data_IF_016759371553
#
_entry.id   IF_016759371553
#
_cell.length_a   1.000
_cell.length_b   1.000
_cell.length_c   1.000
_cell.angle_alpha   90.00
_cell.angle_beta   90.00
_cell.angle_gamma   90.00
#
_symmetry.space_group_name_H-M   'P 1'
#
loop_
_entity.id
_entity.type
_entity.pdbx_description
1 polymer ?
#
# COMPACT_ATOMS: atom_id res chain seq x y z
N UNK A 1 -10.25 -22.88 -13.93
CA UNK A 1 -11.53 -22.72 -13.68
C UNK A 1 -12.39 -23.96 -13.38
N UNK A 2 -12.05 -24.16 -12.01
CA UNK A 2 -12.76 -25.60 -11.89
C UNK A 2 -14.42 -24.83 -11.06
N UNK A 3 -15.72 -25.51 -11.91
CA UNK A 3 -16.63 -25.05 -11.65
C UNK A 3 -17.05 -26.39 -10.63
N UNK A 4 -16.84 -25.56 -9.36
CA UNK A 4 -17.34 -26.77 -8.07
C UNK A 4 -17.66 -26.27 -6.87
N UNK A 5 -18.72 -26.33 -6.03
CA UNK A 5 -18.84 -27.70 -5.59
C UNK A 5 -20.18 -28.18 -6.34
N UNK A 6 -20.40 -29.66 -6.48
CA UNK A 6 -21.70 -29.96 -6.42
C UNK A 6 -22.68 -29.92 -4.48
N UNK A 7 -23.62 -29.34 -4.76
CA UNK A 7 -24.17 -29.21 -3.71
C UNK A 7 -23.65 -30.18 -2.14
N UNK A 8 -23.28 -31.27 -2.86
CA UNK A 8 -22.78 -32.22 -1.69
C UNK A 8 -21.93 -32.04 -0.77
N UNK A 9 -21.13 -30.94 -1.19
CA UNK A 9 -19.72 -30.64 -0.86
C UNK A 9 -19.95 -29.40 -0.10
N UNK A 10 -21.18 -29.31 0.60
CA UNK A 10 -21.45 -27.70 1.64
C UNK A 10 -21.72 -28.74 2.61
N UNK A 11 -21.29 -28.47 3.62
CA UNK A 11 -21.62 -28.77 5.05
C UNK A 11 -22.41 -27.37 5.15
N UNK A 12 -23.85 -27.81 5.30
CA UNK A 12 -24.58 -26.74 6.53
C UNK A 12 -24.29 -26.66 7.73
N UNK A 13 -24.27 -25.73 8.47
CA UNK A 13 -23.91 -25.69 10.06
C UNK A 13 -24.54 -24.56 10.13
N UNK A 14 -25.16 -24.34 11.54
CA UNK A 14 -26.16 -23.72 12.03
C UNK A 14 -26.79 -22.81 11.38
N UNK A 15 -28.40 -22.57 11.95
CA UNK A 15 -29.52 -22.52 11.18
C UNK A 15 -29.46 -22.23 9.88
N UNK A 16 -29.38 -23.12 9.14
CA UNK A 16 -29.40 -23.15 7.61
C UNK A 16 -30.31 -24.90 7.73
N UNK A 17 -31.65 -24.44 6.94
CA UNK A 17 -32.25 -25.94 6.82
C UNK A 17 -32.27 -25.72 5.17
N UNK A 18 -32.02 -26.81 4.92
CA UNK A 18 -32.43 -27.27 3.17
C UNK A 18 -33.82 -27.76 2.93
N UNK A 19 -34.42 -26.54 2.37
CA UNK A 19 -35.83 -26.88 1.76
C UNK A 19 -35.62 -26.95 0.30
N UNK A 20 -34.96 -27.09 -0.62
CA UNK A 20 -34.92 -27.54 -1.68
C UNK A 20 -33.30 -27.45 -2.47
N UNK A 21 -33.44 -27.57 -3.82
CA UNK A 21 -31.83 -28.27 -4.31
C UNK A 21 -31.81 -26.73 -4.92
N UNK A 22 -30.39 -26.10 -3.92
CA UNK A 22 -29.69 -24.61 -3.97
C UNK A 22 -30.57 -23.86 -3.18
N UNK A 23 -31.72 -24.19 -2.10
CA UNK A 23 -32.31 -23.23 -1.48
C UNK A 23 -32.56 -23.48 -0.14
N UNK A 24 -32.69 -22.60 1.09
CA UNK A 24 -31.76 -22.86 2.44
C UNK A 24 -32.81 -21.82 3.24
N UNK A 25 -33.36 -22.43 4.30
CA UNK A 25 -33.61 -21.54 5.13
C UNK A 25 -33.15 -20.89 6.41
N UNK A 26 -31.85 -19.35 6.36
CA UNK A 26 -31.67 -18.88 7.47
C UNK A 26 -32.79 -18.80 8.47
N UNK A 27 -32.22 -19.57 9.95
CA UNK A 27 -32.94 -19.42 10.84
C UNK A 27 -32.82 -18.52 12.11
N UNK A 28 -32.19 -18.39 12.02
CA UNK A 28 -30.89 -17.48 13.27
C UNK A 28 -29.76 -16.98 13.29
N UNK A 29 -29.61 -16.34 14.63
CA UNK A 29 -28.37 -15.63 13.96
C UNK A 29 -26.69 -16.63 13.58
N UNK A 30 -26.14 -16.33 12.63
CA UNK A 30 -24.94 -17.22 11.76
C UNK A 30 -25.19 -17.96 10.80
N UNK A 31 -26.20 -18.42 9.86
CA UNK A 31 -26.44 -18.86 9.04
C UNK A 31 -24.98 -19.42 8.25
N UNK A 32 -24.40 -20.74 7.90
CA UNK A 32 -22.93 -20.92 7.14
C UNK A 32 -23.05 -22.12 6.60
N UNK A 33 -22.40 -21.87 5.23
CA UNK A 33 -21.66 -23.18 4.66
C UNK A 33 -20.43 -23.32 4.68
N UNK A 34 -19.89 -24.71 5.32
CA UNK A 34 -18.39 -25.05 5.35
C UNK A 34 -18.06 -25.69 3.98
N UNK A 35 -16.87 -25.18 3.05
CA UNK A 35 -16.77 -25.65 1.97
C UNK A 35 -15.17 -26.68 3.03
N UNK A 36 -15.26 -27.85 2.83
CA UNK A 36 -14.42 -28.83 3.47
C UNK A 36 -13.45 -29.03 1.92
N UNK A 37 -12.31 -29.61 2.13
CA UNK A 37 -10.92 -29.46 1.74
C UNK A 37 -11.25 -28.79 0.20
N UNK A 38 -11.27 -27.69 0.45
CA UNK A 38 -10.90 -26.75 -0.74
C UNK A 38 -9.29 -27.60 -1.92
N UNK A 39 -9.60 -27.83 -3.02
CA UNK A 39 -8.73 -28.12 -3.94
C UNK A 39 -7.02 -27.85 -3.34
N UNK A 40 -6.82 -28.67 -3.73
CA UNK A 40 -4.52 -28.34 -3.92
C UNK A 40 -4.79 -27.11 -4.51
N UNK A 41 -4.28 -25.93 -4.04
CA UNK A 41 -3.94 -24.84 -4.89
C UNK A 41 -4.55 -23.06 -4.57
N UNK A 42 -3.95 -22.38 -4.98
CA UNK A 42 -3.75 -20.78 -4.37
C UNK A 42 -5.37 -20.77 -4.67
N UNK A 43 -6.26 -20.12 -4.23
CA UNK A 43 -7.51 -19.09 -4.34
C UNK A 43 -6.96 -18.02 -5.09
N UNK A 44 -7.46 -17.58 -6.02
CA UNK A 44 -7.28 -16.51 -6.23
C UNK A 44 -8.54 -16.00 -6.25
N UNK A 45 -9.98 -16.14 -6.37
CA UNK A 45 -11.25 -15.90 -6.66
C UNK A 45 -12.10 -16.47 -5.88
N UNK A 46 -12.91 -16.20 -5.56
CA UNK A 46 -14.35 -17.02 -5.34
C UNK A 46 -15.71 -16.31 -5.85
N UNK A 47 -16.38 -16.82 -6.47
CA UNK A 47 -17.52 -16.25 -7.30
C UNK A 47 -18.98 -16.83 -6.71
N UNK A 48 -20.15 -16.10 -6.22
CA UNK A 48 -21.04 -16.69 -5.76
C UNK A 48 -22.35 -16.20 -6.54
N UNK A 49 -22.81 -16.94 -7.48
CA UNK A 49 -24.54 -16.49 -7.77
C UNK A 49 -25.40 -16.56 -6.42
N UNK A 50 -25.85 -16.07 -6.39
CA UNK A 50 -26.54 -16.06 -5.22
C UNK A 50 -28.31 -15.48 -5.72
N UNK A 51 -29.70 -15.51 -4.59
CA UNK A 51 -30.42 -14.75 -4.07
C UNK A 51 -30.88 -14.37 -2.90
N UNK A 52 -30.41 -13.58 -1.75
CA UNK A 52 -31.62 -13.49 -0.18
C UNK A 52 -32.72 -13.05 -0.40
N UNK A 53 -33.62 -13.48 0.20
CA UNK A 53 -34.74 -12.91 0.35
C UNK A 53 -34.74 -11.84 1.64
N UNK A 54 -33.54 -11.36 2.39
CA UNK A 54 -33.80 -10.47 3.23
C UNK A 54 -31.75 -10.84 3.57
N UNK A 55 -31.11 -9.79 4.21
CA UNK A 55 -29.88 -9.48 4.77
C UNK A 55 -29.41 -7.91 3.94
N UNK A 56 -28.00 -7.64 4.50
CA UNK A 56 -27.17 -6.85 4.16
C UNK A 56 -25.70 -6.72 3.35
N UNK A 57 -25.49 -8.30 4.03
CA UNK A 57 -24.01 -8.45 4.07
C UNK A 57 -23.86 -10.11 3.45
N UNK A 58 -22.97 -10.51 2.64
CA UNK A 58 -22.61 -12.04 2.40
C UNK A 58 -20.76 -11.67 2.60
N UNK A 59 -21.01 -13.18 3.01
CA UNK A 59 -19.00 -13.06 4.29
C UNK A 59 -18.57 -14.62 3.86
N UNK A 60 -17.27 -14.57 3.57
CA UNK A 60 -16.20 -15.33 3.15
C UNK A 60 -15.42 -15.41 4.58
N UNK A 61 -15.26 -16.63 5.12
CA UNK A 61 -14.25 -16.73 6.04
C UNK A 61 -12.87 -17.80 5.62
N UNK A 62 -11.74 -17.54 6.02
CA UNK A 62 -10.98 -18.68 5.31
C UNK A 62 -9.76 -19.21 7.04
N UNK A 63 -9.10 -20.19 6.72
CA UNK A 63 -8.54 -20.79 7.68
C UNK A 63 -7.13 -21.10 6.69
N UNK A 64 -5.60 -20.93 7.05
CA UNK A 64 -4.42 -21.95 6.53
C UNK A 64 -4.28 -22.94 7.22
N UNK A 65 -4.63 -23.32 8.95
CA UNK A 65 -4.59 -24.55 9.19
C UNK A 65 -6.22 -25.33 9.66
N UNK A 66 -6.32 -26.63 9.25
CA UNK A 66 -7.08 -27.33 9.06
C UNK A 66 -8.09 -27.06 10.89
N UNK A 67 -7.09 -27.01 12.00
CA UNK A 67 -7.94 -26.89 13.27
C UNK A 67 -8.01 -25.42 13.82
N UNK A 68 -7.51 -24.27 12.82
CA UNK A 68 -8.13 -23.41 13.15
C UNK A 68 -9.72 -23.23 13.24
N UNK A 69 -9.59 -22.20 14.30
CA UNK A 69 -10.98 -21.35 13.92
C UNK A 69 -11.09 -20.24 13.43
N UNK A 70 -12.59 -20.17 12.47
CA UNK A 70 -12.78 -18.65 11.55
C UNK A 70 -12.63 -17.37 12.60
N UNK A 71 -11.87 -16.41 12.04
CA UNK A 71 -11.68 -15.24 12.49
C UNK A 71 -11.75 -13.70 11.41
N UNK A 72 -12.58 -12.70 12.23
CA UNK A 72 -12.99 -11.59 11.49
C UNK A 72 -11.50 -11.04 10.57
N UNK A 73 -10.16 -11.50 11.40
CA UNK A 73 -8.95 -11.31 10.86
C UNK A 73 -9.25 -11.75 9.28
N UNK A 74 -9.42 -12.83 8.82
CA UNK A 74 -9.44 -13.77 7.79
C UNK A 74 -10.84 -13.91 7.40
N UNK A 75 -11.86 -12.76 6.69
CA UNK A 75 -12.51 -12.03 6.20
C UNK A 75 -12.77 -11.48 4.97
N UNK A 76 -13.65 -12.15 4.32
CA UNK A 76 -14.30 -10.90 3.38
C UNK A 76 -15.65 -10.34 3.26
N UNK A 77 -16.03 -9.64 3.22
CA UNK A 77 -17.66 -9.39 3.51
C UNK A 77 -17.94 -8.29 2.42
N UNK A 78 -19.11 -8.44 1.23
CA UNK A 78 -19.12 -7.42 0.10
C UNK A 78 -20.87 -7.19 0.65
N UNK A 79 -21.61 -6.51 -0.11
CA UNK A 79 -23.17 -5.80 0.65
C UNK A 79 -24.10 -6.47 -0.43
N UNK A 80 -25.41 -7.32 0.11
CA UNK A 80 -26.16 -7.78 -0.47
C UNK A 80 -26.90 -7.02 -1.14
N UNK A 81 -27.86 -7.56 -2.11
CA UNK A 81 -29.19 -6.87 -2.61
C UNK A 81 -30.54 -7.86 -2.03
N UNK A 82 -31.34 -7.67 -1.36
CA UNK A 82 -32.35 -8.26 -0.82
C UNK A 82 -33.03 -8.12 -2.26
N UNK A 83 -33.49 -9.73 -2.57
CA UNK A 83 -34.63 -10.08 -3.55
C UNK A 83 -34.08 -10.27 -5.23
N UNK A 84 -32.83 -9.92 -5.03
CA UNK A 84 -31.89 -9.85 -6.24
C UNK A 84 -31.08 -11.17 -6.43
N UNK A 85 -30.91 -12.04 -7.39
CA UNK A 85 -29.73 -12.76 -8.20
C UNK A 85 -29.29 -11.75 -8.33
N UNK A 86 -27.91 -12.19 -8.18
CA UNK A 86 -26.73 -11.18 -8.13
C UNK A 86 -25.41 -12.23 -8.38
N UNK A 87 -23.75 -11.85 -8.70
CA UNK A 87 -22.57 -12.63 -8.60
C UNK A 87 -21.99 -11.93 -7.91
N UNK A 88 -21.87 -11.99 -6.69
CA UNK A 88 -20.49 -11.43 -5.76
C UNK A 88 -19.35 -12.40 -5.60
N UNK A 89 -18.51 -11.03 -5.86
CA UNK A 89 -16.81 -12.11 -6.29
C UNK A 89 -15.61 -11.63 -5.80
N UNK A 90 -15.39 -12.41 -4.65
CA UNK A 90 -14.21 -12.44 -3.51
C UNK A 90 -12.99 -12.63 -3.97
N UNK A 91 -11.73 -11.66 -4.07
CA UNK A 91 -10.68 -11.77 -4.30
C UNK A 91 -9.54 -12.00 -3.81
N UNK A 92 -9.16 -13.13 -2.99
CA UNK A 92 -8.72 -13.34 -1.86
C UNK A 92 -7.34 -13.11 -1.79
N UNK A 93 -6.95 -13.45 -2.77
CA UNK A 93 -4.86 -12.99 -3.10
C UNK A 93 -4.38 -13.21 -2.36
N UNK A 94 -4.48 -14.80 -2.04
CA UNK A 94 -3.35 -15.40 -1.04
C UNK A 94 -1.95 -15.70 -1.05
N UNK A 95 -1.32 -15.65 -0.33
CA UNK A 95 -0.05 -16.09 -0.21
C UNK A 95 -0.13 -17.81 0.08
N UNK A 96 -0.89 -17.97 0.86
CA UNK A 96 -1.02 -19.70 1.22
C UNK A 96 -2.43 -20.41 0.89
N UNK A 97 -2.04 -21.23 0.83
CA UNK A 97 -3.35 -22.70 0.70
C UNK A 97 -4.02 -22.70 1.91
N UNK A 98 -5.52 -21.98 1.28
CA UNK A 98 -6.45 -22.30 2.19
C UNK A 98 -6.86 -23.78 2.74
N UNK A 99 -6.93 -24.00 3.77
CA UNK A 99 -7.42 -25.28 4.07
C UNK A 99 -8.93 -25.73 4.51
N UNK A 100 -9.46 -24.19 4.81
CA UNK A 100 -11.50 -24.49 5.26
C UNK A 100 -11.32 -22.96 4.63
N UNK A 101 -12.61 -22.97 3.95
CA UNK A 101 -13.33 -22.08 3.73
C UNK A 101 -15.24 -22.18 4.63
N UNK A 102 -15.43 -20.79 4.95
CA UNK A 102 -16.70 -20.73 5.23
C UNK A 102 -17.52 -19.89 5.24
N UNK A 103 -18.63 -19.53 4.20
CA UNK A 103 -19.66 -18.73 3.44
C UNK A 103 -20.37 -18.58 4.36
N UNK A 104 -20.86 -17.26 4.73
CA UNK A 104 -22.17 -16.66 5.47
C UNK A 104 -23.04 -16.38 4.50
N UNK A 105 -23.81 -16.63 3.57
CA UNK A 105 -24.63 -16.04 2.72
C UNK A 105 -25.66 -15.08 3.07
N UNK A 106 -25.86 -14.78 4.10
CA UNK A 106 -26.51 -13.56 4.69
C UNK A 106 -25.88 -13.51 6.54
N UNK A 107 -26.61 -12.15 6.66
CA UNK A 107 -26.98 -11.93 8.18
C UNK A 107 -27.97 -11.71 8.41
N UNK A 108 -29.04 -12.18 8.12
CA UNK A 108 -30.65 -11.83 8.06
C UNK A 108 -31.34 -13.59 7.91
N UNK A 109 -32.31 -13.42 8.54
CA UNK A 109 -33.37 -14.43 8.24
C UNK A 109 -33.74 -14.47 7.16
N UNK A 110 -34.58 -15.84 6.44
CA UNK A 110 -35.20 -16.25 4.68
C UNK A 110 -34.75 -16.81 4.26
N UNK A 111 -35.48 -17.10 2.86
CA UNK A 111 -34.60 -17.74 2.34
C UNK A 111 -33.82 -17.80 1.35
N UNK A 112 -32.75 -18.43 1.02
CA UNK A 112 -31.81 -17.71 -0.09
C UNK A 112 -31.21 -19.11 -0.74
N UNK A 113 -31.39 -18.79 -2.03
CA UNK A 113 -31.13 -19.69 -3.46
C UNK A 113 -30.15 -19.57 -4.05
N UNK A 114 -28.85 -20.59 -3.70
CA UNK A 114 -27.75 -20.39 -3.86
C UNK A 114 -27.48 -21.34 -5.79
N UNK A 115 -27.39 -20.41 -6.72
CA UNK A 115 -27.52 -20.86 -7.98
C UNK A 115 -25.67 -21.63 -8.19
N UNK A 116 -24.53 -20.97 -7.64
CA UNK A 116 -23.48 -21.42 -8.09
C UNK A 116 -22.31 -20.87 -7.52
N UNK A 117 -21.72 -21.81 -6.71
CA UNK A 117 -20.26 -21.34 -6.10
C UNK A 117 -19.13 -21.67 -7.42
N UNK A 118 -18.58 -20.48 -7.74
CA UNK A 118 -16.34 -20.75 -8.63
C UNK A 118 -15.95 -20.30 -7.78
N UNK A 119 -15.17 -21.65 -7.27
CA UNK A 119 -13.73 -21.37 -7.16
C UNK A 119 -12.42 -21.80 -8.02
N UNK A 120 -11.69 -20.31 -8.39
CA UNK A 120 -10.43 -20.02 -9.09
C UNK A 120 -9.12 -20.20 -8.03
N UNK A 121 -9.20 -21.78 -8.94
CA UNK A 121 -7.79 -22.08 -8.34
C UNK A 121 -6.55 -21.45 -9.45
N UNK A 122 -5.59 -21.13 -8.91
CA UNK A 122 -4.13 -21.36 -9.27
C UNK A 122 -3.40 -22.59 -9.07
N UNK A 123 -3.39 -23.32 -10.04
CA UNK A 123 -2.27 -24.73 -9.90
C UNK A 123 -1.03 -24.32 -9.06
N UNK A 124 -0.39 -25.61 -8.76
CA UNK A 124 1.11 -25.47 -8.29
C UNK A 124 2.13 -24.82 -9.97
N UNK A 125 1.60 -25.89 -10.57
CA UNK A 125 2.21 -25.52 -11.88
C UNK A 125 2.06 -24.56 -12.56
N UNK A 126 0.50 -23.83 -13.15
CA UNK A 126 0.40 -22.77 -13.50
C UNK A 126 1.26 -21.52 -12.16
N UNK A 127 1.22 -21.61 -11.44
CA UNK A 127 2.04 -20.43 -10.26
C UNK A 127 3.39 -20.57 -10.86
N UNK A 128 3.99 -21.60 -11.01
CA UNK A 128 5.48 -21.68 -11.33
C UNK A 128 5.88 -21.66 -12.66
N UNK A 129 4.79 -21.56 -13.47
CA UNK A 129 4.86 -20.85 -14.71
C UNK A 129 5.38 -19.39 -14.62
N UNK A 130 4.31 -18.93 -13.72
CA UNK A 130 3.87 -17.20 -12.91
C UNK A 130 5.13 -16.59 -12.82
N UNK A 131 5.87 -17.48 -11.73
CA UNK A 131 7.08 -17.12 -10.77
C UNK A 131 8.12 -16.55 -11.56
N UNK A 132 8.34 -15.29 -11.62
CA UNK A 132 8.73 -14.75 -12.63
C UNK A 132 10.05 -14.39 -11.81
N UNK A 133 10.46 -13.78 -10.48
CA UNK A 133 11.42 -13.13 -9.62
C UNK A 133 12.51 -14.61 -9.26
N UNK A 134 13.46 -14.95 -9.06
CA UNK A 134 14.50 -15.97 -8.84
C UNK A 134 13.89 -16.15 -7.08
N UNK A 135 14.16 -17.28 -6.36
CA UNK A 135 14.20 -17.15 -4.89
C UNK A 135 15.37 -16.91 -4.30
N UNK A 136 15.08 -16.15 -3.54
CA UNK A 136 16.63 -15.22 -2.51
C UNK A 136 16.44 -15.50 -0.94
N UNK A 137 15.35 -16.38 -1.05
CA UNK A 137 15.51 -17.02 0.73
C UNK A 137 16.55 -17.37 1.44
N UNK A 138 17.87 -17.46 0.92
CA UNK A 138 18.88 -17.80 1.47
C UNK A 138 19.80 -16.25 1.91
N UNK A 139 19.48 -15.33 1.30
CA UNK A 139 19.70 -13.80 1.58
C UNK A 139 18.72 -13.18 2.58
N UNK A 140 19.45 -12.07 3.10
CA UNK A 140 18.81 -10.99 4.37
C UNK A 140 18.00 -9.75 3.23
N UNK A 141 18.21 -8.74 3.05
CA UNK A 141 17.37 -7.58 2.77
C UNK A 141 17.79 -7.38 1.63
N UNK A 142 19.10 -7.38 1.08
CA UNK A 142 19.96 -6.67 0.14
C UNK A 142 20.58 -7.53 -0.87
N UNK A 143 19.86 -7.27 -2.31
CA UNK A 143 19.94 -7.77 -3.55
C UNK A 143 20.94 -7.16 -4.28
N UNK A 144 22.13 -7.81 -4.47
CA UNK A 144 23.25 -6.81 -5.67
C UNK A 144 22.65 -7.17 -6.85
N UNK A 145 22.57 -5.92 -7.62
CA UNK A 145 21.96 -5.96 -9.09
C UNK A 145 23.29 -5.42 -9.77
N UNK A 146 23.37 -4.99 -10.86
CA UNK A 146 24.14 -4.75 -12.14
C UNK A 146 24.90 -3.06 -12.07
N UNK A 147 25.81 -2.85 -11.97
CA UNK A 147 26.41 -1.41 -12.02
C UNK A 147 26.43 -1.14 -10.46
N UNK A 148 26.56 -1.73 -9.39
CA UNK A 148 26.84 -1.49 -7.92
C UNK A 148 25.62 -0.74 -7.36
N UNK A 149 24.08 -1.13 -8.22
CA UNK A 149 23.01 -0.68 -7.24
C UNK A 149 22.22 -2.12 -6.23
N UNK A 150 21.94 -1.86 -5.37
CA UNK A 150 21.24 -2.93 -3.85
C UNK A 150 19.94 -2.60 -4.35
N UNK A 151 19.35 -3.89 -4.44
CA UNK A 151 17.90 -3.96 -4.17
C UNK A 151 17.03 -4.06 -3.06
N UNK A 152 16.34 -3.71 -2.34
CA UNK A 152 15.14 -4.57 -1.13
C UNK A 152 14.98 -5.80 -2.15
N UNK A 153 15.03 -6.87 -0.81
CA UNK A 153 14.22 -8.22 -1.03
C UNK A 153 13.84 -8.54 0.30
N UNK A 154 13.42 -9.32 0.53
CA UNK A 154 12.85 -10.37 1.60
C UNK A 154 12.41 -9.25 2.67
N UNK A 155 11.98 -8.07 2.50
CA UNK A 155 11.38 -7.73 3.14
C UNK A 155 10.00 -7.56 3.83
N UNK A 156 9.06 -6.92 4.78
CA UNK A 156 7.74 -6.93 5.51
C UNK A 156 6.79 -6.78 4.18
N UNK A 157 6.92 -6.47 2.97
CA UNK A 157 6.12 -5.61 2.26
C UNK A 157 6.71 -6.28 0.57
N UNK A 158 6.88 -7.26 0.40
CA UNK A 158 7.68 -8.43 -0.43
C UNK A 158 8.07 -7.56 -1.69
N UNK A 159 8.27 -6.37 -1.53
CA UNK A 159 8.48 -5.25 -2.75
C UNK A 159 8.55 -5.36 -3.92
N UNK A 160 9.65 -6.41 -4.72
CA UNK A 160 10.30 -6.71 -6.06
C UNK A 160 9.03 -8.02 -6.46
N UNK A 161 8.79 -9.19 -5.34
CA UNK A 161 7.42 -9.91 -5.46
C UNK A 161 6.38 -9.17 -6.43
N UNK A 162 6.03 -7.87 -5.55
CA UNK A 162 5.13 -7.03 -5.97
C UNK A 162 4.79 -6.38 -7.74
N UNK A 163 6.19 -6.07 -8.10
CA UNK A 163 6.29 -5.43 -9.11
C UNK A 163 6.85 -6.93 -10.11
N UNK A 164 7.36 -7.71 -10.04
CA UNK A 164 7.83 -8.32 -10.95
C UNK A 164 7.84 -9.76 -10.83
N UNK A 165 6.63 -10.70 -9.57
CA UNK A 165 6.38 -11.92 -9.60
C UNK A 165 4.75 -11.83 -10.09
N UNK A 166 4.81 -12.37 -11.26
CA UNK A 166 3.06 -12.57 -11.61
C UNK A 166 2.32 -13.58 -10.76
N UNK A 167 3.33 -14.50 -9.84
CA UNK A 167 2.17 -15.49 -9.21
C UNK A 167 2.48 -14.81 -7.85
N UNK A 168 2.73 -13.46 -7.48
CA UNK A 168 2.71 -12.86 -5.97
C UNK A 168 1.22 -12.24 -6.37
N UNK A 169 0.81 -12.95 -4.92
CA UNK A 169 -0.68 -12.57 -4.37
C UNK A 169 -0.84 -11.54 -3.92
N UNK A 170 -1.37 -10.31 -4.72
CA UNK A 170 -1.07 -8.76 -3.83
C UNK A 170 -2.88 -9.01 -3.29
N UNK A 171 -2.03 -8.27 -1.70
CA UNK A 171 -3.61 -8.17 -0.83
C UNK A 171 -3.98 -6.59 -0.99
N UNK A 172 -3.65 -5.93 -2.17
CA UNK A 172 -4.01 -4.09 -2.25
C UNK A 172 -5.31 -4.55 -2.49
N UNK A 173 -6.55 -3.75 -1.97
CA UNK A 173 -7.77 -3.38 -2.48
C UNK A 173 -7.88 -2.09 -2.92
N UNK A 174 -8.26 -2.07 -4.14
CA UNK A 174 -8.27 -0.64 -4.93
C UNK A 174 -9.85 -0.22 -4.72
N UNK A 175 -10.42 -0.96 -3.95
CA UNK A 175 -12.08 -0.76 -3.88
C UNK A 175 -11.81 0.17 -2.18
N UNK A 176 -11.31 -0.57 -1.78
CA UNK A 176 -11.22 0.34 -0.21
C UNK A 176 -10.33 1.64 -0.30
N UNK A 177 -9.03 1.41 -1.06
CA UNK A 177 -8.30 2.93 -0.99
C UNK A 177 -8.91 4.00 -1.66
N UNK A 178 -9.98 3.21 -3.06
CA UNK A 178 -10.80 4.53 -3.51
C UNK A 178 -11.86 5.43 -2.86
N UNK A 179 -12.38 4.69 -1.35
CA UNK A 179 -13.51 5.22 -0.49
C UNK A 179 -12.93 6.02 0.28
N UNK A 180 -11.47 5.44 1.02
CA UNK A 180 -10.64 5.93 2.28
C UNK A 180 -10.38 7.12 1.84
N UNK A 181 -9.59 7.50 0.24
CA UNK A 181 -9.03 8.35 -0.37
C UNK A 181 -10.20 9.37 -0.36
N UNK A 182 -11.77 8.87 -0.94
CA UNK A 182 -12.49 9.98 -1.20
C UNK A 182 -13.07 10.44 0.14
N UNK A 183 -13.27 9.69 0.92
CA UNK A 183 -13.10 9.93 2.12
C UNK A 183 -12.96 11.16 2.95
N UNK A 184 -11.31 11.11 2.98
CA UNK A 184 -9.88 12.32 3.08
C UNK A 184 -10.43 13.57 2.37
N UNK A 185 -10.54 13.32 0.87
CA UNK A 185 -10.66 14.07 0.59
C UNK A 185 -12.33 15.44 0.73
N UNK A 186 -13.10 14.75 1.47
CA UNK A 186 -14.64 15.32 1.81
C UNK A 186 -14.52 15.65 2.82
N UNK A 187 -13.92 14.94 3.83
CA UNK A 187 -13.40 15.68 5.57
C UNK A 187 -12.45 16.70 4.74
N UNK A 188 -11.53 16.57 4.26
CA UNK A 188 -10.81 18.34 4.11
C UNK A 188 -11.03 18.79 3.33
N UNK A 189 -12.54 19.03 2.23
CA UNK A 189 -12.85 20.07 1.27
C UNK A 189 -14.20 20.43 2.17
N UNK A 190 -14.88 20.00 2.93
CA UNK A 190 -15.61 20.27 3.99
C UNK A 190 -15.24 21.52 5.11
N UNK A 191 -13.32 21.62 5.37
CA UNK A 191 -13.19 22.26 6.43
C UNK A 191 -12.36 22.91 5.43
N UNK A 192 -12.56 23.43 4.28
CA UNK A 192 -11.43 24.56 3.02
C UNK A 192 -10.01 23.97 2.81
N UNK A 193 -9.81 22.72 3.29
CA UNK A 193 -8.52 22.16 3.63
C UNK A 193 -8.52 21.69 1.96
N UNK A 194 -7.33 21.56 1.24
CA UNK A 194 -6.73 20.68 0.12
C UNK A 194 -6.09 19.50 0.48
N UNK A 195 -6.61 18.47 -0.27
CA UNK A 195 -5.95 17.56 -0.05
C UNK A 195 -5.79 15.97 -1.29
N UNK A 196 -4.39 16.44 -1.26
CA UNK A 196 -3.64 15.13 -2.35
C UNK A 196 -3.34 13.96 -1.35
N UNK A 197 -2.91 13.07 -2.61
CA UNK A 197 -2.35 11.88 -2.14
C UNK A 197 -1.26 11.69 -3.37
N UNK A 198 -0.13 11.22 -2.94
CA UNK A 198 0.81 11.32 -3.98
C UNK A 198 1.84 10.01 -3.54
N UNK A 199 2.85 9.08 -4.95
CA UNK A 199 3.57 7.86 -4.87
C UNK A 199 4.21 8.21 -4.96
N UNK A 200 5.62 7.97 -4.13
CA UNK A 200 7.27 7.71 -4.51
C UNK A 200 7.15 6.48 -5.34
N UNK A 201 7.39 6.28 -6.44
CA UNK A 201 7.82 5.05 -7.27
C UNK A 201 8.62 4.31 -6.46
N UNK A 202 8.86 2.98 -6.42
CA UNK A 202 10.18 2.08 -5.62
C UNK A 202 10.72 2.32 -6.50
N UNK A 203 12.38 1.80 -6.31
CA UNK A 203 13.61 2.02 -6.65
C UNK A 203 13.67 0.97 -8.00
N UNK A 204 13.02 -0.35 -7.27
CA UNK A 204 13.56 -1.27 -8.29
C UNK A 204 12.39 -1.21 -9.29
N UNK A 205 11.19 -0.42 -9.58
CA UNK A 205 10.94 -0.14 -10.96
C UNK A 205 11.54 1.15 -11.90
N UNK A 206 11.60 2.17 -11.14
CA UNK A 206 13.07 2.87 -11.95
C UNK A 206 14.34 2.39 -12.35
N UNK A 207 14.85 1.81 -11.72
CA UNK A 207 15.95 1.21 -11.96
C UNK A 207 15.92 -0.29 -11.99
N UNK A 208 14.74 -0.69 -12.96
CA UNK A 208 14.80 -2.08 -13.17
C UNK A 208 15.91 -2.70 -14.29
N UNK A 209 16.58 -2.16 -15.19
CA UNK A 209 17.48 -2.33 -16.17
C UNK A 209 18.78 -2.76 -15.09
N UNK A 210 18.75 -2.61 -13.64
CA UNK A 210 19.90 -2.94 -12.90
C UNK A 210 19.57 -4.52 -11.84
N UNK A 211 18.45 -4.58 -12.36
CA UNK A 211 18.22 -6.32 -11.46
C UNK A 211 18.89 -7.56 -12.09
N UNK A 212 19.16 -7.90 -11.33
CA UNK A 212 19.83 -9.49 -11.73
C UNK A 212 19.42 -10.41 -12.07
N UNK A 213 17.91 -10.11 -12.61
CA UNK A 213 17.01 -10.96 -12.99
C UNK A 213 16.72 -10.73 -14.39
N UNK A 214 15.93 -11.39 -15.68
CA UNK A 214 15.16 -11.03 -16.95
C UNK A 214 13.95 -10.52 -16.38
N UNK A 215 13.23 -9.56 -16.79
CA UNK A 215 11.88 -8.84 -16.10
C UNK A 215 11.33 -9.51 -17.27
N UNK A 216 9.94 -10.48 -16.93
CA UNK A 216 8.93 -10.80 -18.02
C UNK A 216 8.17 -10.39 -17.88
N UNK A 217 7.35 -9.14 -16.98
CA UNK A 217 6.55 -8.12 -16.72
C UNK A 217 6.25 -7.51 -15.64
N UNK A 218 5.94 -6.26 -15.76
CA UNK A 218 5.57 -5.41 -14.57
C UNK A 218 3.94 -5.29 -14.10
N UNK A 219 3.86 -6.05 -13.21
CA UNK A 219 2.74 -5.21 -12.60
C UNK A 219 2.63 -4.21 -11.27
N UNK A 220 1.88 -3.28 -11.10
CA UNK A 220 1.84 -2.57 -10.11
C UNK A 220 0.32 -2.28 -9.53
N UNK A 221 0.28 -2.24 -8.36
CA UNK A 221 -0.56 -1.66 -7.50
C UNK A 221 -1.21 -0.35 -8.23
N UNK A 222 -0.24 0.58 -8.13
CA UNK A 222 -0.59 1.79 -8.71
C UNK A 222 -1.93 2.00 -10.01
N UNK A 223 -1.78 0.75 -10.60
CA UNK A 223 -2.51 0.35 -12.06
C UNK A 223 -3.82 0.31 -11.91
N UNK A 224 -4.65 0.35 -10.94
CA UNK A 224 -5.67 -0.26 -10.36
C UNK A 224 -6.36 1.57 -10.14
N UNK A 225 -5.48 1.93 -9.16
CA UNK A 225 -5.68 3.81 -8.96
C UNK A 225 -5.46 4.63 -9.47
N UNK A 226 -4.49 3.92 -10.99
CA UNK A 226 -4.22 5.43 -12.08
C UNK A 226 -5.12 6.17 -12.25
N UNK A 227 -6.57 6.66 -12.47
CA UNK A 227 -7.43 7.56 -12.18
C UNK A 227 -7.18 8.15 -11.47
N UNK A 228 -7.05 7.76 -10.07
CA UNK A 228 -7.36 8.51 -8.65
C UNK A 228 -6.04 9.36 -8.34
N UNK A 229 -4.97 9.15 -8.11
CA UNK A 229 -3.68 9.63 -8.34
C UNK A 229 -2.59 9.20 -9.73
N UNK A 230 -2.14 10.87 -9.29
CA UNK A 230 -0.85 10.87 -10.57
C UNK A 230 0.44 9.79 -10.70
N UNK A 231 0.98 9.63 -11.68
CA UNK A 231 2.33 8.99 -11.70
C UNK A 231 3.34 9.78 -11.97
N UNK A 232 4.52 9.71 -11.24
CA UNK A 232 6.14 9.95 -11.86
C UNK A 232 6.94 9.25 -11.91
N UNK A 233 6.66 7.97 -12.24
CA UNK A 233 7.73 6.97 -12.61
C UNK A 233 8.62 7.96 -14.01
N UNK A 234 7.71 8.24 -14.90
CA UNK A 234 8.62 8.56 -16.47
C UNK A 234 9.15 9.56 -16.09
N UNK A 235 9.08 10.79 -14.50
CA UNK A 235 10.08 11.77 -14.49
C UNK A 235 11.14 11.68 -13.90
N UNK A 236 11.31 10.17 -13.45
CA UNK A 236 12.49 9.95 -12.64
C UNK A 236 13.34 8.79 -13.64
N UNK A 237 14.80 8.97 -13.41
CA UNK A 237 15.87 7.77 -13.71
C UNK A 237 16.27 7.20 -12.63
N UNK A 238 17.80 6.47 -12.57
CA UNK A 238 18.30 5.85 -12.22
C UNK A 238 19.01 6.82 -11.23
N UNK A 239 19.44 7.88 -11.29
CA UNK A 239 20.59 8.56 -10.86
C UNK A 239 19.51 9.35 -9.81
N UNK A 240 17.54 9.23 -9.76
CA UNK A 240 17.62 9.42 -8.89
C UNK A 240 16.88 8.73 -7.20
N UNK A 241 18.32 7.80 -7.60
CA UNK A 241 17.76 6.89 -6.46
C UNK A 241 19.32 6.54 -5.88
N UNK A 242 19.66 6.49 -4.76
CA UNK A 242 20.65 5.87 -4.17
C UNK A 242 21.16 4.73 -4.41
N UNK A 243 22.27 3.86 -4.61
CA UNK A 243 22.71 2.76 -5.01
C UNK A 243 22.61 1.88 -3.77
N UNK A 244 23.14 1.93 -2.78
CA UNK A 244 23.18 1.25 -1.54
C UNK A 244 22.24 1.57 -0.91
N UNK A 245 20.84 2.44 -0.39
CA UNK A 245 19.42 2.79 0.17
C UNK A 245 18.71 2.67 -0.87
N UNK A 246 17.37 1.98 -0.13
CA UNK A 246 16.14 1.58 -0.99
C UNK A 246 15.37 3.25 -1.27
N UNK A 247 15.66 4.24 -0.82
CA UNK A 247 15.26 5.72 -1.00
C UNK A 247 15.44 6.39 -2.19
N UNK A 248 14.58 7.21 -2.45
CA UNK A 248 15.30 7.92 -3.79
C UNK A 248 16.39 9.22 -3.16
N UNK A 249 17.07 9.49 -3.78
CA UNK A 249 17.57 10.60 -3.00
C UNK A 249 17.60 12.42 -2.98
N UNK A 250 17.91 12.79 -3.07
CA UNK A 250 18.11 14.10 -2.80
C UNK A 250 17.62 14.99 -4.51
N UNK A 251 17.88 14.57 -5.38
CA UNK A 251 18.17 14.92 -6.83
C UNK A 251 16.92 13.75 -6.90
N UNK A 252 16.28 13.12 -7.12
CA UNK A 252 15.13 12.28 -7.27
C UNK A 252 13.85 12.94 -6.32
N UNK A 253 14.33 12.97 -4.85
CA UNK A 253 13.10 13.91 -4.08
C UNK A 253 13.01 15.62 -4.38
N UNK A 254 14.22 16.00 -5.03
CA UNK A 254 13.59 17.86 -6.06
C UNK A 254 12.81 17.66 -7.28
N UNK A 255 13.15 16.39 -7.73
CA UNK A 255 12.36 16.63 -9.22
C UNK A 255 10.95 15.77 -8.59
N UNK A 256 10.63 15.05 -7.58
CA UNK A 256 9.29 14.43 -7.16
C UNK A 256 8.52 15.44 -6.80
N UNK A 257 9.05 16.52 -5.80
CA UNK A 257 8.67 18.42 -4.97
C UNK A 257 8.06 18.98 -5.98
N UNK A 258 8.84 19.03 -7.23
CA UNK A 258 8.39 19.98 -8.39
C UNK A 258 7.04 19.42 -9.23
N UNK A 259 6.79 18.14 -9.46
CA UNK A 259 5.71 17.66 -9.67
C UNK A 259 4.81 18.19 -8.85
N UNK A 260 4.62 17.12 -7.70
CA UNK A 260 3.93 17.38 -6.58
C UNK A 260 3.22 18.66 -6.55
N UNK A 261 3.95 19.89 -6.77
CA UNK A 261 3.33 21.19 -6.58
C UNK A 261 3.41 21.82 -7.86
N UNK A 262 3.42 21.43 -8.84
CA UNK A 262 2.97 21.14 -10.30
C UNK A 262 1.40 20.72 -10.14
N UNK A 263 0.83 20.02 -9.58
CA UNK A 263 -0.32 19.54 -8.96
C UNK A 263 -1.34 20.50 -8.50
N UNK A 264 -0.46 20.96 -7.43
CA UNK A 264 -0.86 21.70 -6.32
C UNK A 264 -1.71 23.09 -7.26
N UNK A 265 -0.36 23.80 -8.04
CA UNK A 265 -0.62 24.89 -8.45
C UNK A 265 0.17 25.19 -9.55
N UNK A 266 -0.81 24.45 -10.51
CA UNK A 266 -0.65 24.14 -12.01
C UNK A 266 0.16 25.79 -12.98
N UNK A 267 0.31 26.85 -11.99
CA UNK A 267 1.00 27.87 -12.49
C UNK A 267 2.66 28.33 -12.11
N UNK A 268 2.79 27.50 -11.68
CA UNK A 268 4.29 26.72 -10.48
C UNK A 268 5.27 26.74 -11.73
N UNK A 269 6.30 27.42 -12.16
CA UNK A 269 7.11 26.84 -13.43
C UNK A 269 8.34 26.23 -12.94
N UNK A 270 8.97 25.27 -13.46
CA UNK A 270 9.90 24.38 -13.10
C UNK A 270 11.15 25.96 -12.92
N UNK A 271 10.77 26.90 -13.90
CA UNK A 271 12.13 28.06 -13.77
C UNK A 271 11.98 28.67 -12.15
N UNK A 272 10.72 29.32 -11.94
CA UNK A 272 10.55 29.65 -10.04
C UNK A 272 11.06 28.70 -9.46
N UNK A 273 11.10 27.41 -9.47
CA UNK A 273 11.08 25.75 -8.57
C UNK A 273 12.62 26.14 -8.93
N UNK A 274 13.24 25.53 -9.58
CA UNK A 274 14.96 25.85 -9.43
C UNK A 274 15.48 27.06 -9.29
N UNK A 275 14.57 28.39 -9.48
CA UNK A 275 15.45 29.58 -8.81
C UNK A 275 15.35 30.00 -7.33
N UNK A 276 13.96 29.10 -6.89
CA UNK A 276 14.05 28.51 -5.12
C UNK A 276 14.95 28.01 -4.46
N UNK A 277 15.33 26.72 -5.10
CA UNK A 277 16.34 25.80 -4.72
C UNK A 277 17.61 26.72 -4.81
N UNK A 278 17.65 27.15 -5.79
CA UNK A 278 19.31 27.90 -5.84
C UNK A 278 19.49 28.86 -5.18
N UNK A 279 18.48 30.01 -4.53
CA UNK A 279 18.53 30.88 -3.97
C UNK A 279 18.56 30.48 -1.97
N UNK A 280 17.81 29.49 -2.16
CA UNK A 280 17.78 28.59 -0.56
C UNK A 280 18.34 27.79 -0.15
N UNK A 281 18.77 26.41 -0.97
CA UNK A 281 19.19 25.34 -0.78
C UNK A 281 21.13 25.63 -0.34
N UNK A 282 22.02 24.63 0.16
CA UNK A 282 22.88 24.77 0.66
C UNK A 282 23.11 22.90 -0.02
N UNK A 283 24.06 22.41 -0.72
CA UNK A 283 24.73 21.26 -1.64
C UNK A 283 25.98 20.66 -1.15
N UNK A 284 25.94 19.81 -0.02
CA UNK A 284 27.07 19.31 0.75
C UNK A 284 27.36 18.06 0.24
N UNK A 285 28.43 17.34 -0.27
CA UNK A 285 28.67 15.99 -0.52
C UNK A 285 29.06 15.68 0.54
N UNK A 286 28.31 14.52 1.03
CA UNK A 286 28.52 13.73 2.09
C UNK A 286 28.48 12.08 1.57
N UNK A 287 29.16 11.40 2.24
CA UNK A 287 29.17 9.82 2.52
C UNK A 287 27.77 9.51 2.90
N UNK A 288 27.40 8.69 1.82
CA UNK A 288 26.01 7.97 2.10
C UNK A 288 25.79 6.43 2.35
N UNK A 289 25.95 6.14 4.20
CA UNK A 289 26.00 4.38 4.20
C UNK A 289 24.16 4.31 3.96
N UNK A 290 23.81 3.50 2.94
CA UNK A 290 22.44 3.22 2.97
C UNK A 290 21.73 2.34 3.73
N UNK A 291 20.42 2.34 3.80
CA UNK A 291 19.91 1.00 4.75
C UNK A 291 20.23 -0.28 4.20
N UNK A 292 20.44 -0.57 2.56
CA UNK A 292 20.73 -2.04 2.27
C UNK A 292 22.11 -2.69 3.04
N UNK A 293 22.89 -1.24 3.13
CA UNK A 293 24.56 -1.88 3.80
C UNK A 293 24.45 -2.23 5.47
N UNK A 294 22.97 -1.92 5.99
CA UNK A 294 23.05 -2.19 7.51
C UNK A 294 23.43 -3.53 7.81
N UNK A 295 23.66 -4.12 8.67
CA UNK A 295 23.79 -5.32 9.23
C UNK A 295 22.88 -6.75 9.05
N UNK A 296 21.68 -5.96 9.52
CA UNK A 296 20.42 -6.56 9.25
C UNK A 296 20.04 -7.11 8.20
N UNK A 297 20.42 -6.30 6.86
CA UNK A 297 20.03 -6.34 5.86
C UNK A 297 20.67 -6.81 4.59
N UNK A 298 22.06 -6.80 5.33
CA UNK A 298 23.39 -7.24 4.40
C UNK A 298 23.46 -8.75 4.25
N UNK A 299 24.13 -8.95 3.43
CA UNK A 299 24.38 -10.94 3.19
C UNK A 299 25.52 -11.20 2.49
N UNK A 300 26.56 -9.95 2.10
CA UNK A 300 27.52 -10.50 1.22
C UNK A 300 28.87 -10.03 2.88
N UNK A 301 30.30 -10.63 1.85
CA UNK A 301 31.31 -10.46 3.00
C UNK A 301 31.34 -8.60 3.13
N UNK A 302 32.46 -8.80 4.24
CA UNK A 302 32.65 -6.75 4.65
C UNK A 302 33.16 -6.15 3.77
N UNK A 303 34.14 -6.78 3.18
CA UNK A 303 35.17 -6.54 2.11
C UNK A 303 34.43 -5.59 0.80
N UNK A 304 33.20 -6.73 0.52
CA UNK A 304 32.36 -5.90 -0.73
C UNK A 304 31.18 -4.98 -0.06
N UNK A 305 31.42 -4.43 1.51
CA UNK A 305 30.62 -3.47 1.84
C UNK A 305 31.34 -2.52 2.20
N UNK A 306 32.39 -2.41 2.03
CA UNK A 306 33.16 -1.04 2.27
C UNK A 306 32.87 -0.58 0.73
N UNK A 307 33.13 -1.01 -0.20
CA UNK A 307 32.79 -0.04 -1.26
C UNK A 307 31.60 0.78 -1.68
N UNK A 308 30.53 0.03 -0.94
CA UNK A 308 28.93 0.99 -0.76
C UNK A 308 29.36 1.85 0.38
N UNK A 309 29.76 1.60 1.56
CA UNK A 309 29.89 2.49 2.73
C UNK A 309 30.66 4.21 2.39
N UNK A 310 31.35 3.53 0.95
CA UNK A 310 32.05 5.31 0.42
C UNK A 310 31.70 5.99 -1.05
N UNK A 311 30.28 5.29 -1.02
CA UNK A 311 29.11 6.12 -2.17
C UNK A 311 29.46 7.97 -1.78
N UNK A 312 29.67 8.61 -2.69
CA UNK A 312 29.42 9.91 -2.32
C UNK A 312 28.07 10.35 -2.94
N UNK A 313 27.66 11.38 -2.00
CA UNK A 313 25.85 11.67 -1.93
C UNK A 313 26.07 13.27 -2.31
N UNK A 314 24.84 14.06 -2.88
CA UNK A 314 24.74 15.36 -2.57
C UNK A 314 23.51 15.32 -2.05
N UNK A 315 23.70 16.15 -0.63
CA UNK A 315 22.69 16.38 -0.08
C UNK A 315 22.22 17.82 0.16
N UNK A 316 20.84 17.80 0.20
CA UNK A 316 20.38 19.17 0.39
C UNK A 316 19.93 19.92 1.25
N UNK A 317 20.30 21.18 1.50
CA UNK A 317 19.99 21.78 3.17
C UNK A 317 19.71 23.06 2.86
N UNK A 318 18.19 23.33 3.20
CA UNK A 318 17.66 24.06 3.37
C UNK A 318 18.35 25.36 4.34
N UNK A 319 18.41 26.74 4.38
CA UNK A 319 19.52 27.53 5.06
C UNK A 319 18.27 28.53 5.73
N UNK A 320 17.07 28.40 5.23
CA UNK A 320 15.80 29.60 5.94
C UNK A 320 15.10 28.96 6.41
N UNK A 321 15.22 27.52 6.87
CA UNK A 321 14.64 26.34 7.97
C UNK A 321 14.69 27.07 9.04
N UNK A 322 13.46 26.71 9.97
CA UNK A 322 13.75 26.85 11.24
C UNK A 322 12.91 25.53 12.15
N UNK A 323 13.70 24.82 12.62
CA UNK A 323 12.78 23.66 13.20
C UNK A 323 12.10 23.95 14.81
N UNK A 324 10.72 23.48 14.44
CA UNK A 324 9.63 24.31 16.08
C UNK A 324 9.18 22.80 16.33
N UNK A 325 9.46 21.52 16.39
CA UNK A 325 9.47 20.29 16.95
C UNK A 325 9.11 20.54 18.18
N UNK A 326 10.09 21.47 19.18
CA UNK A 326 9.68 21.33 20.43
C UNK A 326 8.44 22.07 21.24
N UNK A 327 8.00 22.63 19.81
CA UNK A 327 6.50 23.61 19.79
C UNK A 327 5.33 22.78 19.80
N UNK A 328 5.46 21.49 19.89
CA UNK A 328 4.36 20.58 19.35
C UNK A 328 3.81 19.92 20.90
N UNK A 329 2.60 19.43 20.77
CA UNK A 329 1.76 19.12 21.71
C UNK A 329 2.31 17.77 22.15
N UNK A 330 2.24 16.85 23.20
CA UNK A 330 3.33 15.65 23.78
C UNK A 330 2.40 14.47 22.83
N UNK A 331 1.06 14.85 22.48
CA UNK A 331 0.57 13.50 21.82
C UNK A 331 0.76 13.87 20.30
N UNK A 332 1.20 14.62 19.84
CA UNK A 332 1.85 14.72 18.55
C UNK A 332 3.12 14.83 18.53
N UNK A 333 3.90 15.17 19.26
CA UNK A 333 5.85 14.79 19.34
C UNK A 333 6.31 13.17 18.96
N UNK A 334 5.62 11.71 18.60
CA UNK A 334 5.92 11.05 18.58
C UNK A 334 4.87 10.43 17.73
N UNK A 335 4.77 9.44 16.87
CA UNK A 335 4.18 8.03 16.79
C UNK A 335 4.85 6.79 16.50
N UNK A 336 4.79 6.40 17.42
CA UNK A 336 5.60 5.38 18.53
C UNK A 336 6.85 5.93 18.69
N UNK A 337 8.03 5.33 17.89
CA UNK A 337 9.33 5.38 17.94
C UNK A 337 10.10 6.74 17.77
N UNK A 338 8.72 7.09 16.34
CA UNK A 338 9.31 8.06 15.18
C UNK A 338 8.82 9.65 15.57
N UNK A 339 9.88 10.45 15.23
CA UNK A 339 9.75 11.82 15.95
C UNK A 339 8.34 12.27 14.77
N UNK A 340 7.94 13.25 14.86
CA UNK A 340 6.94 14.39 13.87
C UNK A 340 8.22 15.85 13.49
N UNK A 341 8.44 15.65 13.08
CA UNK A 341 9.03 17.20 12.56
C UNK A 341 7.89 18.75 11.93
N UNK A 342 8.48 19.54 12.78
CA UNK A 342 7.60 20.43 12.63
C UNK A 342 8.81 21.57 12.27
N UNK A 343 8.57 22.61 11.04
CA UNK A 343 9.52 23.49 10.55
C UNK A 343 8.90 24.63 9.82
N UNK A 344 9.25 25.75 9.53
CA UNK A 344 9.00 27.37 9.29
C UNK A 344 10.12 27.32 8.16
N UNK A 345 9.77 28.24 7.23
CA UNK A 345 10.68 28.53 6.02
C UNK A 345 10.15 30.55 6.20
N UNK A 346 10.55 31.52 6.90
CA UNK A 346 9.79 32.90 6.30
C UNK A 346 10.05 33.54 5.38
N UNK A 347 11.31 32.69 4.35
CA UNK A 347 11.50 32.81 3.13
C UNK A 347 10.85 32.06 2.04
N UNK A 348 10.01 31.34 2.10
CA UNK A 348 9.13 30.19 1.47
C UNK A 348 8.22 31.40 0.27
N UNK A 349 7.85 30.68 -0.44
CA UNK A 349 7.36 30.72 -1.94
C UNK A 349 5.38 31.63 -1.58
N UNK A 350 5.43 30.64 -0.66
CA UNK A 350 3.72 30.71 -0.60
C UNK A 350 3.80 31.29 1.25
N UNK A 351 2.22 31.86 1.49
CA UNK A 351 2.19 31.74 3.22
C UNK A 351 1.51 30.64 3.64
N UNK A 352 1.52 29.75 2.89
CA UNK A 352 0.14 28.55 3.41
C UNK A 352 1.39 27.27 4.24
N UNK A 353 0.08 26.55 4.95
CA UNK A 353 0.98 25.71 5.98
C UNK A 353 0.42 23.99 5.54
N UNK A 354 1.67 23.37 5.69
CA UNK A 354 1.17 22.05 4.86
C UNK A 354 1.15 20.73 5.97
N UNK A 355 0.38 19.84 6.19
CA UNK A 355 0.69 18.90 7.06
C UNK A 355 0.66 17.36 6.18
N UNK A 356 2.20 16.83 6.08
CA UNK A 356 2.13 15.76 5.26
C UNK A 356 2.33 14.79 6.08
N UNK A 357 1.24 14.08 5.95
CA UNK A 357 1.28 12.19 6.43
C UNK A 357 2.49 11.50 5.41
N UNK A 358 3.48 10.94 6.06
CA UNK A 358 4.59 10.57 5.44
C UNK A 358 5.01 8.90 5.84
N UNK A 359 5.73 8.75 4.60
CA UNK A 359 7.47 7.60 5.35
C UNK A 359 8.79 7.97 5.35
N UNK A 360 9.69 7.38 5.37
CA UNK A 360 11.05 7.62 5.30
C UNK A 360 11.25 8.24 3.97
N UNK A 361 10.71 8.39 3.12
CA UNK A 361 11.08 8.87 1.48
C UNK A 361 11.00 10.54 1.60
N UNK A 362 10.21 10.73 2.52
CA UNK A 362 9.89 11.83 2.68
C UNK A 362 10.84 13.23 3.27
N UNK A 363 11.79 12.05 4.09
CA UNK A 363 12.94 13.15 4.96
C UNK A 363 13.77 13.63 3.27
N UNK A 364 14.04 12.85 2.08
CA UNK A 364 14.57 13.71 1.19
C UNK A 364 14.08 14.60 0.20
N UNK A 365 12.88 14.56 0.22
CA UNK A 365 11.71 15.67 0.09
C UNK A 365 11.58 16.81 0.91
N UNK A 366 11.46 16.66 1.83
CA UNK A 366 11.38 17.79 3.01
C UNK A 366 11.82 19.07 2.59
N UNK A 367 13.32 19.27 1.83
CA UNK A 367 14.33 20.39 2.30
C UNK A 367 13.33 21.23 1.01
N UNK A 368 13.28 20.68 -0.08
CA UNK A 368 13.00 21.06 -1.26
C UNK A 368 11.27 21.42 -1.09
N UNK A 369 10.48 20.84 -0.89
CA UNK A 369 9.13 21.08 -0.24
C UNK A 369 9.34 22.50 0.88
N UNK A 370 10.02 22.62 1.45
CA UNK A 370 10.00 23.79 2.80
C UNK A 370 10.32 25.26 1.86
N UNK A 371 10.94 25.35 0.29
CA UNK A 371 11.23 26.03 -0.42
C UNK A 371 9.77 26.81 -0.58
N UNK A 372 8.19 26.15 -0.47
CA UNK A 372 7.26 26.64 -1.33
C UNK A 372 6.03 26.50 -0.17
N UNK A 373 6.47 26.04 1.19
CA UNK A 373 5.66 26.35 2.24
C UNK A 373 6.13 26.73 3.15
N UNK A 374 5.44 27.57 3.76
CA UNK A 374 5.84 28.41 4.86
C UNK A 374 5.95 27.90 6.35
N UNK A 375 4.94 27.05 6.61
CA UNK A 375 5.16 26.20 7.82
C UNK A 375 4.99 24.65 7.16
N UNK A 376 5.49 23.88 7.40
CA UNK A 376 5.20 22.06 7.41
C UNK A 376 5.41 21.44 8.51
N UNK A 377 4.16 20.71 8.55
CA UNK A 377 4.31 19.30 9.72
C UNK A 377 4.07 18.24 9.32
N UNK A 378 5.46 17.25 9.36
CA UNK A 378 5.64 15.87 8.68
C UNK A 378 5.27 15.50 9.91
N UNK A 379 4.36 14.50 9.76
CA UNK A 379 3.66 13.58 10.75
C UNK A 379 3.89 12.00 9.92
N UNK A 380 4.16 11.01 11.17
CA UNK A 380 4.46 9.93 10.39
C UNK A 380 2.88 9.11 10.68
N UNK A 381 2.59 8.51 9.26
CA UNK A 381 1.77 7.33 9.17
C UNK A 381 1.87 6.13 9.33
N UNK A 382 2.11 5.39 10.42
CA UNK A 382 2.26 4.41 10.62
C UNK A 382 1.70 2.65 9.84
N UNK A 383 2.29 1.85 9.58
CA UNK A 383 1.91 0.78 8.74
C UNK A 383 0.82 -0.04 9.61
N UNK A 384 0.08 0.03 10.50
CA UNK A 384 -1.21 -0.35 10.77
C UNK A 384 -2.65 0.43 10.43
N UNK A 385 -2.43 1.30 10.58
CA UNK A 385 -3.59 2.45 10.55
C UNK A 385 -3.12 3.28 9.49
N UNK A 386 -4.48 3.80 8.28
CA UNK A 386 -3.89 4.84 7.45
C UNK A 386 -4.49 5.99 8.53
N UNK A 387 -4.31 6.51 9.57
CA UNK A 387 -4.73 7.55 10.81
C UNK A 387 -4.67 8.86 10.10
N UNK A 388 -6.20 9.31 9.66
CA UNK A 388 -6.45 10.30 9.10
C UNK A 388 -7.10 11.19 10.86
N UNK A 389 -6.21 11.52 11.24
CA UNK A 389 -5.49 12.39 12.47
C UNK A 389 -6.40 13.25 12.82
N UNK A 390 -7.49 13.35 12.67
CA UNK A 390 -8.75 14.60 12.81
C UNK A 390 -8.16 15.69 13.85
N UNK A 391 -7.69 15.00 15.19
CA UNK A 391 -7.18 16.26 16.04
C UNK A 391 -5.64 16.70 15.62
N UNK A 392 -4.81 16.31 14.99
CA UNK A 392 -4.12 16.74 14.70
C UNK A 392 -4.20 17.76 13.31
N UNK A 393 -5.19 17.45 12.28
CA UNK A 393 -5.46 18.65 12.10
C UNK A 393 -6.32 19.75 12.35
N UNK A 394 -7.39 19.61 13.01
CA UNK A 394 -7.93 20.79 14.24
C UNK A 394 -7.06 21.22 14.68
N UNK A 395 -5.82 21.19 15.10
CA UNK A 395 -5.13 20.93 16.16
C UNK A 395 -3.82 22.27 15.17
N UNK A 396 -3.80 21.81 14.00
CA UNK A 396 -2.79 22.49 13.48
C UNK A 396 -3.27 22.92 11.96
N UNK A 397 -4.18 23.07 12.30
CA UNK A 397 -5.16 23.84 10.78
C UNK A 397 -4.26 23.96 9.57
N UNK A 398 -4.26 22.91 8.65
CA UNK A 398 -3.10 23.38 7.90
C UNK A 398 -4.17 23.88 6.59
N UNK A 399 -3.67 24.46 5.85
CA UNK A 399 -4.01 24.62 4.01
C UNK A 399 -3.85 23.45 2.93
N UNK A 400 -3.06 22.99 3.37
CA UNK A 400 -3.06 21.25 2.43
C UNK A 400 -2.39 20.55 3.34
N UNK A 401 -3.24 19.05 2.85
CA UNK A 401 -2.70 17.74 3.47
C UNK A 401 -1.84 17.47 2.20
N UNK A 402 -1.06 16.59 1.87
CA UNK A 402 -0.22 15.68 1.13
C UNK A 402 0.57 14.53 2.39
N UNK A 403 -0.59 13.42 1.56
CA UNK A 403 -0.45 12.01 1.73
C UNK A 403 0.80 11.51 0.98
N UNK A 404 1.85 11.35 1.03
CA UNK A 404 2.91 10.66 0.04
C UNK A 404 4.06 9.16 1.15
N UNK A 405 3.25 8.59 -0.21
CA UNK A 405 3.87 7.21 0.43
C UNK A 405 4.86 6.12 -0.73
N UNK A 406 5.38 5.68 -0.27
CA UNK A 406 6.47 4.36 -1.39
C UNK A 406 5.37 3.44 -1.91
N UNK A 407 5.49 3.31 -3.27
CA UNK A 407 4.23 2.52 -4.09
C UNK A 407 4.44 1.01 -3.21
N UNK A 408 5.46 0.54 -2.47
CA UNK A 408 5.37 -0.93 -1.70
C UNK A 408 4.43 -1.02 -0.32
N UNK A 409 4.03 0.30 -0.09
CA UNK A 409 3.04 0.03 1.15
C UNK A 409 1.85 0.15 0.36
N UNK A 410 1.33 0.56 -0.79
CA UNK A 410 -0.08 0.41 -1.06
C UNK A 410 -1.04 -0.65 -0.92
N UNK A 411 -0.17 -1.72 -0.89
CA UNK A 411 -0.46 -3.30 0.00
C UNK A 411 -1.14 -3.13 1.27
N UNK A 412 -0.46 -2.78 2.24
CA UNK A 412 -0.51 -2.52 3.41
C UNK A 412 -1.90 -1.96 4.11
N UNK A 413 -2.70 -2.36 4.81
CA UNK A 413 -3.77 -2.55 5.71
C UNK A 413 -4.62 -1.23 5.76
N UNK A 414 -5.35 -1.29 4.81
CA UNK A 414 -6.49 -0.09 4.35
C UNK A 414 -7.77 -0.96 5.38
N UNK A 415 -7.32 -0.91 6.49
CA UNK A 415 -8.62 -1.02 7.92
C UNK A 415 -9.18 0.01 7.16
N UNK A 416 -10.72 -0.40 7.66
CA UNK A 416 -11.60 0.28 7.14
C UNK A 416 -11.98 1.25 8.01
N UNK A 417 -11.84 2.65 7.66
CA UNK A 417 -11.98 4.07 8.81
C UNK A 417 -13.46 4.49 8.93
N UNK A 418 -14.73 4.18 8.16
CA UNK A 418 -15.90 4.68 7.86
C UNK A 418 -16.89 3.25 8.74
N UNK A 419 -16.67 3.59 10.12
CA UNK A 419 -18.12 3.20 10.67
C UNK A 419 -19.07 4.14 10.83
#
# INVERSE_FOLDING_TARGET
MITFPRYEDLVMANDLEKVGVGKYRATGNDPYFEIRNPSDGLIQDISIELKAENGETIQIFWTYDKNDSFSVALQSTLKLRPGITDVYRFYLGLEKEIKRLRLDPTNASGIIEIKEIGINYLSKEEKAKLTTVPNYDNLKKALKGKNGYLFLINDSNHEIKQHFDLSYPSSFNAYFFKKNLDYNKRVCNDNGIEYHFFIVPDKSLVCKNFLPFEIKAIKRNYDLISKEVPDFIENLDYTCYYKNDTHINYYGGKELVYYYLKCINNNFTREEFEKLINEQLKFNNIFWGGDLVHEDNWSYSDKEKEDYLNEKETMFINKNIVNLSENLPEKFKFDGTRATGYYRNDQSFTNLKVLIFRDSAVDRLKDSFSVYFKEMLLYWDHWDHWLFNKELIEWYKPDIILEIRTERFLEKNMKYQIE
#
